data_IF_115989104036
#
_entry.id   IF_115989104036
#
_cell.length_a   1.000
_cell.length_b   1.000
_cell.length_c   1.000
_cell.angle_alpha   90.00
_cell.angle_beta   90.00
_cell.angle_gamma   90.00
#
_symmetry.space_group_name_H-M   'P 1'
#
loop_
_entity.id
_entity.type
_entity.pdbx_description
1 polymer ?
#
# COMPACT_ATOMS: atom_id res chain seq x y z
N UNK A 1 -1.94 -14.20 -34.11
CA UNK A 1 -2.47 -13.23 -33.86
C UNK A 1 -2.64 -12.80 -32.47
N UNK A 2 -1.79 -11.97 -32.04
CA UNK A 2 -1.95 -11.45 -30.78
C UNK A 2 -2.73 -10.64 -30.25
N UNK A 3 -3.71 -10.90 -29.17
CA UNK A 3 -4.90 -9.86 -29.30
C UNK A 3 -4.02 -9.00 -27.84
N UNK A 4 -3.44 -7.71 -28.79
CA UNK A 4 -3.38 -6.60 -27.97
C UNK A 4 -4.98 -6.15 -27.14
N UNK A 5 -4.58 -6.61 -25.73
CA UNK A 5 -6.04 -6.42 -24.51
C UNK A 5 -5.63 -5.10 -24.13
N UNK A 6 -5.69 -3.76 -24.95
CA UNK A 6 -6.25 -2.86 -24.47
C UNK A 6 -6.63 -2.48 -23.31
N UNK A 7 -6.02 -2.77 -22.24
CA UNK A 7 -6.44 -2.44 -20.68
C UNK A 7 -6.88 -1.28 -20.68
N UNK A 8 -7.68 -0.98 -20.88
CA UNK A 8 -8.57 0.70 -20.52
C UNK A 8 -8.27 1.09 -19.05
N UNK A 9 -7.98 2.14 -19.07
CA UNK A 9 -7.69 2.75 -17.57
C UNK A 9 -8.93 3.00 -17.04
N UNK A 10 -10.08 2.15 -16.33
CA UNK A 10 -11.48 2.55 -16.09
C UNK A 10 -11.86 1.20 -15.38
N UNK A 11 -10.56 0.80 -14.40
CA UNK A 11 -11.19 0.12 -13.74
C UNK A 11 -11.31 0.56 -12.19
N UNK A 12 -12.76 0.65 -11.69
CA UNK A 12 -12.75 1.95 -10.48
C UNK A 12 -12.00 1.05 -9.34
N UNK A 13 -11.06 1.48 -8.24
CA UNK A 13 -10.17 0.41 -7.82
C UNK A 13 -11.01 -0.26 -6.29
N UNK A 14 -12.29 0.43 -6.28
CA UNK A 14 -13.65 0.22 -6.02
C UNK A 14 -13.70 -1.62 -6.35
N UNK A 15 -14.20 -1.86 -7.16
CA UNK A 15 -14.42 -2.81 -7.90
C UNK A 15 -13.71 -4.44 -7.53
N UNK A 16 -12.12 -4.44 -7.00
CA UNK A 16 -11.08 -5.55 -7.28
C UNK A 16 -10.67 -5.31 -5.91
N UNK A 17 -10.67 -4.22 -4.89
CA UNK A 17 -10.36 -4.30 -3.79
C UNK A 17 -11.02 -4.20 -2.85
N UNK A 18 -10.66 -4.67 -1.57
CA UNK A 18 -11.49 -4.68 -0.29
C UNK A 18 -11.61 -3.35 0.16
N UNK A 19 -12.98 -3.30 0.91
CA UNK A 19 -12.80 -2.01 1.70
C UNK A 19 -11.51 -1.33 2.27
N UNK A 20 -10.68 -2.62 3.05
CA UNK A 20 -9.25 -1.80 3.92
C UNK A 20 -8.53 -1.45 2.79
N UNK A 21 -7.88 -2.52 2.08
CA UNK A 21 -6.84 -2.46 0.90
C UNK A 21 -7.39 -0.87 0.32
N UNK A 22 -8.93 -0.67 -0.61
CA UNK A 22 -8.84 0.75 -0.75
C UNK A 22 -8.89 1.58 -0.07
N UNK A 23 -8.97 1.49 1.26
CA UNK A 23 -8.84 2.75 2.26
C UNK A 23 -7.30 2.73 2.30
N UNK A 24 -5.92 1.83 2.45
CA UNK A 24 -4.91 1.91 2.49
C UNK A 24 -4.22 2.35 1.28
N UNK A 25 -4.96 3.00 0.07
CA UNK A 25 -4.27 3.30 -0.69
C UNK A 25 -5.13 4.73 -1.09
N UNK A 26 -5.81 5.03 -0.53
CA UNK A 26 -6.42 6.33 -0.37
C UNK A 26 -5.55 7.17 0.21
N UNK A 27 -5.33 6.54 1.74
CA UNK A 27 -4.10 7.39 2.52
C UNK A 27 -3.21 7.19 2.53
N UNK A 28 -2.50 6.51 1.61
CA UNK A 28 -1.20 6.21 1.36
C UNK A 28 -1.17 7.72 0.20
N UNK A 29 -2.42 7.63 -0.61
CA UNK A 29 -2.24 8.58 -1.65
C UNK A 29 -2.43 10.17 -0.83
N UNK A 30 -3.43 10.61 -0.18
CA UNK A 30 -3.64 11.32 0.17
C UNK A 30 -2.35 12.49 1.62
N UNK A 31 -2.06 11.28 2.06
CA UNK A 31 -0.58 11.56 3.09
C UNK A 31 0.70 11.71 2.63
N UNK A 32 0.87 10.14 1.89
CA UNK A 32 2.49 10.22 1.02
C UNK A 32 2.80 9.03 2.27
N UNK A 33 4.14 8.68 1.88
CA UNK A 33 4.78 7.48 2.66
C UNK A 33 4.45 7.08 4.03
N UNK A 34 4.20 6.43 4.23
CA UNK A 34 3.44 5.94 5.94
C UNK A 34 4.41 4.71 6.64
N UNK A 35 4.24 4.53 7.65
CA UNK A 35 4.81 3.25 8.59
C UNK A 35 3.65 2.60 8.67
N UNK A 36 3.72 1.11 8.84
CA UNK A 36 2.44 -0.02 9.59
C UNK A 36 1.89 0.57 10.77
N UNK A 37 2.89 1.29 11.56
CA UNK A 37 2.23 1.57 12.71
C UNK A 37 1.19 2.95 12.39
N UNK A 38 1.48 3.94 11.51
CA UNK A 38 0.98 5.29 11.83
C UNK A 38 -0.37 4.51 10.36
N UNK A 39 -0.55 3.80 9.58
CA UNK A 39 -1.49 3.64 8.98
C UNK A 39 -2.39 2.26 9.85
N UNK A 40 -2.01 1.96 10.87
CA UNK A 40 -2.36 1.82 12.06
C UNK A 40 -3.23 2.22 12.78
N UNK A 41 -2.64 3.74 13.34
CA UNK A 41 -3.59 4.49 13.43
C UNK A 41 -4.46 5.52 12.91
N UNK A 42 -4.18 5.79 11.73
CA UNK A 42 -5.45 6.09 11.37
C UNK A 42 -6.38 5.33 10.61
N UNK A 43 -6.56 4.26 10.36
CA UNK A 43 -7.40 3.31 10.00
C UNK A 43 -8.51 2.65 11.70
N UNK A 44 -7.51 2.67 12.50
CA UNK A 44 -7.99 2.39 13.65
C UNK A 44 -8.20 1.04 13.08
N UNK A 45 -7.26 0.23 12.75
CA UNK A 45 -7.83 -1.89 12.10
C UNK A 45 -6.51 -2.35 13.18
N UNK A 46 -6.54 -3.78 12.84
CA UNK A 46 -5.68 -4.19 13.81
C UNK A 46 -4.32 -4.51 12.93
N UNK A 47 -3.00 -4.56 14.00
CA UNK A 47 -1.43 -4.51 13.17
C UNK A 47 -1.62 -5.57 12.22
N UNK A 48 -2.03 -6.86 12.26
CA UNK A 48 -1.82 -8.02 11.75
C UNK A 48 -2.76 -7.71 10.17
N UNK A 49 -3.88 -7.49 10.93
CA UNK A 49 -5.14 -6.97 9.13
C UNK A 49 -3.58 -5.97 8.44
N UNK A 50 -3.88 -4.70 8.79
CA UNK A 50 -2.77 -4.08 7.91
C UNK A 50 -2.13 -4.83 7.28
N UNK A 51 -0.71 -4.99 8.16
CA UNK A 51 0.29 -5.89 7.77
C UNK A 51 -0.26 -7.24 6.47
N UNK A 52 -1.23 -7.22 6.77
CA UNK A 52 -1.34 -8.48 5.65
C UNK A 52 -1.76 -7.59 4.11
N UNK A 53 -2.95 -6.78 4.43
CA UNK A 53 -3.09 -6.12 2.98
C UNK A 53 -2.10 -5.51 2.38
N UNK A 54 -1.19 -4.95 3.23
CA UNK A 54 -0.09 -4.16 2.89
C UNK A 54 0.54 -5.15 1.68
N UNK A 55 1.21 -6.35 1.97
CA UNK A 55 1.71 -7.50 1.16
C UNK A 55 1.00 -7.94 0.13
N UNK A 56 -0.55 -8.17 0.37
CA UNK A 56 -1.18 -8.61 -1.14
C UNK A 56 -1.51 -7.51 -1.52
N UNK A 57 -1.33 -5.88 -1.46
CA UNK A 57 -1.24 -4.93 -2.21
C UNK A 57 0.30 -5.09 -3.13
N UNK A 58 0.93 -5.48 -2.14
CA UNK A 58 2.50 -5.10 -2.73
C UNK A 58 3.02 -6.35 -3.56
N UNK A 59 2.07 -7.71 -3.86
CA UNK A 59 2.13 -8.68 -4.36
C UNK A 59 0.89 -8.43 -5.40
N UNK A 60 0.57 -7.49 -5.36
CA UNK A 60 -0.27 -6.96 -7.02
C UNK A 60 0.62 -5.60 -7.51
N UNK A 61 1.95 -5.59 -7.08
CA UNK A 61 2.57 -4.00 -7.86
C UNK A 61 2.10 -2.63 -7.39
N UNK A 62 1.24 -2.81 -6.50
CA UNK A 62 0.21 -1.30 -6.09
C UNK A 62 0.95 -0.33 -5.48
N UNK A 63 1.33 -0.86 -4.77
CA UNK A 63 2.28 -0.25 -3.42
C UNK A 63 3.96 -0.88 -3.33
N UNK A 64 4.89 0.08 -2.81
CA UNK A 64 6.12 -0.76 -2.52
C UNK A 64 6.70 -0.21 -1.01
N UNK A 65 7.65 -0.91 -0.57
CA UNK A 65 7.71 -0.56 0.79
C UNK A 65 9.85 -0.63 0.75
N UNK A 66 9.71 0.78 1.53
CA UNK A 66 11.48 1.37 1.52
C UNK A 66 11.35 1.60 3.10
N UNK A 67 13.11 1.27 3.09
CA UNK A 67 13.52 1.14 4.40
C UNK A 67 14.40 3.01 4.69
N UNK A 68 14.08 3.69 5.53
CA UNK A 68 15.19 4.90 5.84
C UNK A 68 15.71 4.86 6.52
N UNK A 69 17.20 4.50 6.27
CA UNK A 69 18.17 4.60 7.43
C UNK A 69 18.79 6.08 8.14
N UNK A 70 18.39 6.14 9.57
CA UNK A 70 18.36 7.16 10.31
C UNK A 70 20.18 7.23 10.84
N UNK A 71 20.66 6.55 10.23
CA UNK A 71 21.83 6.66 11.21
C UNK A 71 22.25 6.09 12.11
N UNK A 72 20.99 5.50 12.92
CA UNK A 72 20.96 5.49 14.74
C UNK A 72 21.09 4.18 14.65
N UNK A 73 21.48 3.55 15.81
CA UNK A 73 21.61 1.77 16.13
C UNK A 73 20.43 1.45 16.00
N UNK A 74 19.34 0.51 15.15
CA UNK A 74 18.37 -0.09 15.61
C UNK A 74 17.81 -0.70 14.06
N UNK A 75 16.49 -1.15 14.81
CA UNK A 75 15.89 -1.48 13.23
C UNK A 75 15.40 -0.98 12.34
N UNK A 76 15.58 -0.10 11.07
CA UNK A 76 14.92 0.63 10.20
C UNK A 76 14.01 0.80 10.13
N UNK A 77 13.03 2.10 10.12
CA UNK A 77 12.02 2.20 9.91
C UNK A 77 11.53 1.88 8.68
N UNK A 78 10.51 1.04 8.12
CA UNK A 78 9.95 0.64 6.93
C UNK A 78 8.55 1.37 6.72
N UNK A 79 8.94 2.15 5.76
CA UNK A 79 7.26 2.90 5.10
C UNK A 79 7.37 2.48 3.85
N UNK A 80 5.65 2.45 3.39
CA UNK A 80 4.99 2.38 2.65
C UNK A 80 4.76 2.91 1.99
N UNK A 81 4.91 3.25 0.30
CA UNK A 81 4.28 4.54 -0.47
C UNK A 81 3.45 3.90 -1.68
N UNK A 82 3.09 4.49 -2.59
CA UNK A 82 2.24 3.96 -3.83
C UNK A 82 3.56 3.54 -4.77
N UNK A 83 3.12 2.82 -5.53
CA UNK A 83 4.11 2.15 -6.78
C UNK A 83 4.11 2.98 -7.78
N UNK A 84 5.48 4.08 -8.23
CA UNK A 84 5.11 4.95 -9.57
C UNK A 84 5.02 4.16 -10.84
#
# INVERSE_FOLDING_TARGET
MANRVVIKNDINPKEYLTPIQYNLIKKLQDIGPSTRRDLVKILNNPRTTIYDNLLKLQKRRLIEKFTRNSGMRGRPLVFWKLKE
#
